data_IF_943058438293
#
_entry.id   IF_943058438293
#
_cell.length_a   1.000
_cell.length_b   1.000
_cell.length_c   1.000
_cell.angle_alpha   90.00
_cell.angle_beta   90.00
_cell.angle_gamma   90.00
#
_symmetry.space_group_name_H-M   'P 1'
#
loop_
_entity.id
_entity.type
_entity.pdbx_description
1 polymer ?
#
# COMPACT_ATOMS: atom_id res chain seq x y z
N UNK A 1 4.03 -9.05 6.96
CA UNK A 1 5.42 -10.26 6.94
C UNK A 1 4.48 -11.63 5.79
N UNK A 2 2.98 -11.86 5.57
CA UNK A 2 2.98 -12.95 4.40
C UNK A 2 3.83 -12.90 3.58
N UNK A 3 3.79 -11.73 2.32
CA UNK A 3 4.71 -11.64 1.21
C UNK A 3 6.19 -11.66 1.70
N UNK A 4 7.22 -11.50 2.15
CA UNK A 4 8.44 -11.31 2.75
C UNK A 4 8.78 -13.15 2.89
N UNK A 5 7.63 -13.63 3.91
CA UNK A 5 7.72 -14.75 4.24
C UNK A 5 7.24 -16.09 2.93
N UNK A 6 6.81 -15.56 1.87
CA UNK A 6 6.40 -16.45 1.08
C UNK A 6 7.74 -16.00 0.06
N UNK A 7 8.51 -14.98 -0.04
CA UNK A 7 9.73 -14.81 -0.90
C UNK A 7 11.27 -15.87 -0.07
N UNK A 8 11.30 -15.97 1.48
CA UNK A 8 12.48 -16.46 2.15
C UNK A 8 12.79 -17.27 1.40
N UNK A 9 14.35 -18.22 1.01
CA UNK A 9 14.71 -19.10 0.54
C UNK A 9 14.65 -19.11 -1.36
N UNK A 10 14.21 -18.39 -1.69
CA UNK A 10 13.83 -17.99 -2.58
C UNK A 10 15.01 -17.21 -3.94
N UNK A 11 15.48 -17.39 -4.93
CA UNK A 11 16.05 -17.20 -5.73
C UNK A 11 15.31 -16.48 -6.81
N UNK A 12 15.48 -15.52 -7.56
CA UNK A 12 14.49 -14.58 -8.73
C UNK A 12 15.22 -14.42 -9.47
N UNK A 13 15.49 -14.36 -10.70
CA UNK A 13 15.70 -13.70 -11.83
C UNK A 13 15.19 -13.15 -13.33
N UNK A 14 16.01 -13.02 -13.93
CA UNK A 14 15.79 -12.34 -14.64
C UNK A 14 14.99 -12.76 -16.48
N UNK A 15 15.02 -14.41 -16.14
CA UNK A 15 14.69 -15.49 -17.25
C UNK A 15 13.43 -16.20 -17.06
N UNK A 16 12.81 -15.71 -17.54
CA UNK A 16 11.44 -16.45 -18.39
C UNK A 16 11.72 -17.28 -19.14
N UNK A 17 12.18 -18.65 -18.83
CA UNK A 17 12.00 -19.31 -19.53
C UNK A 17 11.15 -20.24 -20.78
N UNK A 18 10.18 -19.29 -20.76
CA UNK A 18 8.80 -19.65 -21.96
C UNK A 18 8.62 -18.77 -22.63
N UNK A 19 8.94 -17.38 -22.69
CA UNK A 19 8.46 -16.23 -23.86
C UNK A 19 9.61 -16.35 -24.82
N UNK A 20 9.56 -17.09 -26.17
CA UNK A 20 9.90 -16.42 -27.55
C UNK A 20 8.88 -15.45 -27.89
N UNK A 21 8.62 -14.30 -27.27
CA UNK A 21 8.21 -13.26 -27.74
C UNK A 21 8.89 -11.80 -27.38
N UNK A 22 9.24 -11.02 -27.56
CA UNK A 22 10.11 -10.07 -26.92
C UNK A 22 10.91 -9.63 -26.33
N UNK A 23 12.34 -9.32 -26.65
CA UNK A 23 13.42 -9.21 -26.13
C UNK A 23 13.30 -7.81 -25.43
N UNK A 24 12.81 -6.97 -25.68
CA UNK A 24 12.49 -5.41 -24.94
C UNK A 24 12.18 -5.79 -23.88
N UNK A 25 11.61 -6.22 -22.63
CA UNK A 25 10.74 -6.85 -21.51
C UNK A 25 11.59 -7.30 -20.79
N UNK A 26 12.30 -7.46 -20.43
CA UNK A 26 13.13 -7.98 -19.32
C UNK A 26 12.88 -7.25 -17.86
N UNK A 27 12.39 -8.09 -17.09
CA UNK A 27 11.70 -7.20 -16.07
C UNK A 27 12.67 -7.52 -14.49
N UNK A 28 13.62 -6.19 -14.33
CA UNK A 28 14.31 -6.42 -13.59
C UNK A 28 13.58 -6.10 -11.96
N UNK A 29 12.63 -6.03 -11.68
CA UNK A 29 11.56 -6.20 -10.75
C UNK A 29 10.56 -7.19 -10.96
N UNK A 30 9.81 -7.96 -9.78
CA UNK A 30 8.80 -8.24 -9.37
C UNK A 30 7.95 -7.97 -8.48
N UNK A 31 6.71 -7.39 -8.62
CA UNK A 31 5.21 -6.88 -7.92
C UNK A 31 4.55 -7.66 -7.60
N UNK A 32 4.44 -7.84 -5.80
CA UNK A 32 3.51 -9.02 -5.67
C UNK A 32 2.27 -7.97 -4.38
N UNK A 33 1.74 -8.60 -4.33
CA UNK A 33 0.30 -8.09 -3.66
C UNK A 33 -0.43 -8.67 -2.83
N UNK A 34 -0.74 -8.77 -1.54
CA UNK A 34 -1.97 -9.49 -0.47
C UNK A 34 -2.55 -9.19 -0.01
N UNK A 35 -4.11 -9.73 0.31
CA UNK A 35 -4.57 -9.25 1.51
C UNK A 35 -4.61 -10.15 2.82
N UNK A 36 -4.37 -9.55 3.63
CA UNK A 36 -4.19 -10.20 5.38
C UNK A 36 -4.85 -9.59 6.40
N UNK A 37 -4.81 -10.57 7.16
CA UNK A 37 -5.52 -9.79 8.38
C UNK A 37 -3.80 -9.42 9.42
N UNK A 38 -3.99 -8.18 10.21
CA UNK A 38 -2.42 -7.99 10.91
C UNK A 38 -3.21 -7.57 12.25
N UNK A 39 -2.16 -7.91 12.93
CA UNK A 39 -2.51 -8.02 14.53
C UNK A 39 -1.62 -6.78 15.33
N UNK A 40 -1.74 -6.23 15.77
CA UNK A 40 -0.80 -4.92 16.50
C UNK A 40 -1.22 -4.82 18.24
N UNK A 41 -0.56 -5.04 19.21
CA UNK A 41 -0.65 -5.11 20.43
C UNK A 41 -0.83 -3.45 20.97
N UNK A 42 -0.47 -2.40 19.94
CA UNK A 42 -0.57 -1.11 20.25
C UNK A 42 -0.60 -0.93 21.66
N UNK A 43 -0.32 0.46 22.35
CA UNK A 43 -0.18 0.94 23.06
C UNK A 43 -1.26 0.57 24.60
N UNK A 44 -0.89 0.50 25.27
CA UNK A 44 -1.64 0.06 26.66
C UNK A 44 -2.46 1.43 26.99
N UNK A 45 -3.81 1.59 27.12
CA UNK A 45 -4.55 2.32 27.69
C UNK A 45 -5.42 3.68 26.29
N UNK A 46 -4.80 2.91 24.84
CA UNK A 46 -5.42 3.66 24.03
C UNK A 46 -7.05 3.08 23.82
N UNK A 47 -7.85 3.68 23.58
CA UNK A 47 -9.42 3.67 23.58
C UNK A 47 -9.36 3.29 21.98
N UNK A 48 -9.55 2.48 21.23
CA UNK A 48 -10.33 1.86 20.12
C UNK A 48 -10.70 2.77 19.44
N UNK A 49 -10.26 3.27 17.97
CA UNK A 49 -10.57 4.14 16.94
C UNK A 49 -10.67 3.57 15.93
N UNK A 50 -11.16 3.65 14.68
CA UNK A 50 -11.01 3.54 13.60
C UNK A 50 -10.03 3.77 12.51
N UNK A 51 -9.09 4.88 13.32
CA UNK A 51 -7.60 4.84 13.05
C UNK A 51 -6.76 3.78 13.52
N UNK A 52 -7.23 3.35 14.82
CA UNK A 52 -6.17 2.51 15.40
C UNK A 52 -7.14 1.63 16.19
N UNK A 53 -6.67 0.20 15.46
CA UNK A 53 -7.35 -0.88 16.28
C UNK A 53 -6.22 -2.26 16.44
N UNK A 54 -6.61 -3.53 17.21
CA UNK A 54 -5.84 -4.09 17.62
C UNK A 54 -5.67 -5.31 16.39
N UNK A 55 -7.12 -5.65 15.45
CA UNK A 55 -6.98 -6.15 14.12
C UNK A 55 -7.52 -5.31 13.02
N UNK A 56 -6.46 -5.42 11.88
CA UNK A 56 -7.09 -4.29 10.84
C UNK A 56 -6.77 -5.36 9.11
N UNK A 57 -7.68 -5.10 8.89
CA UNK A 57 -7.15 -5.76 6.70
C UNK A 57 -6.10 -4.88 6.34
N UNK A 58 -5.38 -5.55 5.55
CA UNK A 58 -4.32 -4.74 4.92
C UNK A 58 -4.12 -5.23 3.49
N UNK A 59 -4.40 -4.85 2.68
CA UNK A 59 -3.45 -5.15 1.30
C UNK A 59 -2.13 -4.26 0.94
N UNK A 60 -1.22 -5.27 1.15
CA UNK A 60 0.11 -5.12 1.00
C UNK A 60 0.78 -5.19 -0.32
N UNK A 61 1.47 -4.57 -0.68
CA UNK A 61 2.45 -4.64 -1.92
C UNK A 61 3.92 -5.01 -1.05
N UNK A 62 4.31 -5.85 -2.38
CA UNK A 62 6.02 -5.97 -2.09
C UNK A 62 6.50 -6.38 -2.63
N UNK A 63 7.99 -5.79 -3.32
CA UNK A 63 8.58 -6.03 -4.44
C UNK A 63 9.94 -6.39 -4.38
N UNK A 64 10.71 -7.24 -5.24
CA UNK A 64 11.94 -7.90 -5.14
C UNK A 64 12.46 -7.48 -6.50
N UNK A 65 13.69 -6.98 -6.27
CA UNK A 65 14.13 -6.45 -7.31
C UNK A 65 15.89 -6.77 -7.41
N UNK A 66 16.28 -6.14 -8.89
CA UNK A 66 17.42 -6.59 -8.58
C UNK A 66 18.67 -5.50 -7.86
N UNK A 67 19.77 -6.04 -7.37
CA UNK A 67 20.50 -5.63 -6.09
C UNK A 67 21.07 -4.27 -6.97
N UNK A 68 20.08 -2.98 -7.57
CA UNK A 68 20.70 -2.02 -7.86
C UNK A 68 19.52 -0.26 -7.60
N UNK A 69 20.59 0.05 -6.94
CA UNK A 69 19.61 1.63 -6.93
C UNK A 69 18.53 2.25 -7.58
N UNK A 70 19.25 1.99 -8.34
CA UNK A 70 18.35 2.76 -9.57
C UNK A 70 17.04 1.60 -10.15
N UNK A 71 17.09 0.50 -10.39
CA UNK A 71 15.89 -0.16 -10.44
C UNK A 71 14.72 0.29 -8.99
N UNK A 72 15.65 -0.35 -7.70
CA UNK A 72 14.58 -0.41 -6.70
C UNK A 72 13.87 1.10 -6.33
N UNK A 73 14.60 2.50 -7.05
CA UNK A 73 14.05 3.69 -6.87
C UNK A 73 13.16 4.05 -7.85
N UNK A 74 13.10 3.15 -9.32
CA UNK A 74 12.60 3.00 -10.05
C UNK A 74 11.06 2.06 -9.40
N UNK A 75 11.47 1.72 -9.09
CA UNK A 75 10.14 0.44 -8.51
C UNK A 75 9.30 1.20 -7.65
N UNK A 76 10.42 1.59 -6.74
CA UNK A 76 9.77 2.57 -5.51
C UNK A 76 8.95 3.78 -5.87
N UNK A 77 9.08 4.49 -7.06
CA UNK A 77 8.22 4.98 -7.46
C UNK A 77 7.08 4.89 -8.50
N UNK A 78 7.05 3.68 -8.57
CA UNK A 78 5.81 2.74 -8.98
C UNK A 78 4.58 2.45 -8.45
N UNK A 79 5.13 2.19 -6.99
CA UNK A 79 4.19 1.72 -5.92
C UNK A 79 3.82 3.26 -5.06
N UNK A 80 4.69 3.98 -5.22
CA UNK A 80 4.60 5.55 -4.57
C UNK A 80 3.32 5.98 -5.65
N UNK A 81 3.50 6.23 -6.53
CA UNK A 81 2.23 6.53 -8.10
C UNK A 81 0.79 5.84 -7.86
N UNK A 82 1.13 4.41 -7.53
CA UNK A 82 0.25 3.47 -7.35
C UNK A 82 -0.74 4.13 -6.04
N UNK A 83 0.05 3.87 -5.00
CA UNK A 83 -0.77 5.03 -4.24
C UNK A 83 -1.45 6.58 -4.09
N UNK A 84 -0.99 6.53 -4.87
CA UNK A 84 -1.59 8.33 -5.18
C UNK A 84 -2.54 8.71 -5.50
N UNK A 85 -2.88 7.73 -6.90
CA UNK A 85 -3.77 7.02 -7.67
C UNK A 85 -4.79 6.47 -7.47
N UNK A 86 -4.83 5.48 -6.06
CA UNK A 86 -5.61 4.83 -4.98
C UNK A 86 -6.35 5.95 -4.50
N UNK A 87 -5.43 6.55 -3.83
CA UNK A 87 -5.87 7.65 -2.93
C UNK A 87 -7.02 8.83 -3.12
N UNK A 88 -5.94 9.13 -4.74
CA UNK A 88 -7.02 10.38 -5.32
C UNK A 88 -8.16 9.78 -6.20
N UNK A 89 -8.26 8.44 -6.49
CA UNK A 89 -9.81 8.22 -7.28
C UNK A 89 -10.63 7.89 -5.76
N UNK A 90 -9.92 7.42 -4.79
CA UNK A 90 -11.09 7.52 -3.28
C UNK A 90 -11.49 9.43 -3.19
N UNK A 91 -11.11 10.32 -3.91
CA UNK A 91 -11.35 11.78 -3.62
C UNK A 91 -10.79 12.23 -2.45
N UNK A 92 -9.94 11.63 -2.41
CA UNK A 92 -8.75 12.14 -0.71
C UNK A 92 -8.29 13.26 -1.01
N UNK A 93 -8.47 13.88 0.10
CA UNK A 93 -7.29 14.98 0.37
C UNK A 93 -5.75 14.59 0.84
N UNK A 94 -4.82 14.68 0.41
CA UNK A 94 -3.56 13.95 0.85
C UNK A 94 -2.29 14.55 0.79
N UNK A 95 -1.33 14.36 1.52
CA UNK A 95 0.40 14.59 1.32
C UNK A 95 1.07 13.45 1.23
N UNK A 96 2.43 13.59 0.45
CA UNK A 96 3.11 13.12 0.13
C UNK A 96 4.29 13.51 1.02
N UNK A 97 5.35 12.52 2.08
CA UNK A 97 6.02 13.14 2.52
C UNK A 97 7.49 11.91 2.88
N UNK A 98 8.46 12.74 2.60
CA UNK A 98 9.53 12.00 2.36
C UNK A 98 10.00 11.60 3.82
N UNK A 99 10.31 10.90 4.65
CA UNK A 99 10.26 10.63 6.20
C UNK A 99 12.29 10.83 6.16
N UNK A 100 12.28 11.85 7.65
CA UNK A 100 13.86 11.37 7.78
C UNK A 100 14.39 10.44 8.30
N UNK A 101 15.48 10.48 8.41
CA UNK A 101 16.43 9.60 9.01
C UNK A 101 15.90 9.25 10.29
N UNK A 102 15.17 9.56 11.48
CA UNK A 102 14.95 9.30 12.78
C UNK A 102 13.84 8.49 12.65
N UNK A 103 13.32 8.67 11.34
CA UNK A 103 12.22 7.43 11.35
C UNK A 103 11.63 6.75 10.20
N UNK A 104 13.01 6.44 10.17
CA UNK A 104 13.26 5.05 8.80
C UNK A 104 13.19 3.92 9.33
N UNK A 105 13.26 3.77 10.78
CA UNK A 105 13.07 2.56 11.14
C UNK A 105 14.51 1.64 10.87
N UNK A 106 14.85 1.00 11.87
CA UNK A 106 15.73 -0.17 11.29
C UNK A 106 16.48 -0.68 9.93
N UNK A 107 14.89 -0.79 8.90
CA UNK A 107 14.75 -1.59 7.84
C UNK A 107 15.20 -0.48 6.75
N UNK A 108 14.96 0.46 6.94
CA UNK A 108 14.07 1.00 6.02
C UNK A 108 15.65 2.23 5.14
N UNK A 109 16.28 1.94 3.88
CA UNK A 109 17.33 3.06 3.35
C UNK A 109 16.31 4.50 2.87
N UNK A 110 15.05 4.19 2.53
CA UNK A 110 14.17 5.36 2.41
C UNK A 110 12.41 4.96 2.83
N UNK A 111 11.93 5.89 3.30
CA UNK A 111 10.77 5.78 3.48
C UNK A 111 9.62 7.11 2.85
N UNK A 112 8.35 7.14 2.32
CA UNK A 112 7.66 7.89 2.10
C UNK A 112 6.27 7.13 2.85
N UNK A 113 5.69 8.51 3.51
CA UNK A 113 4.57 8.21 3.97
C UNK A 113 3.44 9.45 3.34
N UNK A 114 1.89 8.70 3.07
CA UNK A 114 0.67 9.16 2.40
C UNK A 114 0.17 9.69 4.02
N UNK A 115 -0.37 10.56 4.15
CA UNK A 115 -0.73 11.18 5.04
C UNK A 115 -2.49 12.03 4.64
N UNK A 116 -3.75 11.45 4.92
CA UNK A 116 -5.11 11.93 4.66
C UNK A 116 -5.61 13.08 5.27
N UNK A 117 -6.03 14.41 4.98
CA UNK A 117 -6.44 14.91 5.67
C UNK A 117 -7.46 14.18 6.11
N UNK A 118 -7.79 14.71 7.75
CA UNK A 118 -9.15 13.52 8.94
C UNK A 118 -9.92 15.13 9.34
N UNK A 119 -10.65 15.59 8.35
CA UNK A 119 -11.42 17.45 8.89
C UNK A 119 -12.30 16.85 10.42
N UNK A 120 -12.82 15.52 10.49
CA UNK A 120 -12.85 15.60 12.00
C UNK A 120 -12.57 15.65 13.74
N UNK A 121 -10.50 15.55 12.87
CA UNK A 121 -9.99 16.11 13.86
C UNK A 121 -8.94 17.14 13.83
N UNK A 122 -9.36 17.30 12.64
CA UNK A 122 -8.41 18.41 11.27
C UNK A 122 -6.79 18.43 11.78
N UNK A 123 -6.48 17.18 11.49
CA UNK A 123 -5.17 16.21 11.19
C UNK A 123 -4.95 15.67 9.71
N UNK A 124 -3.64 16.05 9.60
CA UNK A 124 -3.30 14.41 8.43
C UNK A 124 -2.75 13.57 9.41
N UNK A 125 -3.54 12.48 9.11
CA UNK A 125 -3.23 11.24 9.41
C UNK A 125 -2.38 10.16 8.17
N UNK A 126 -1.27 8.93 8.55
CA UNK A 126 -0.92 8.12 7.77
C UNK A 126 -1.87 7.25 7.14
N UNK A 127 -2.36 7.22 6.05
CA UNK A 127 -3.12 6.21 5.68
C UNK A 127 -2.27 5.16 4.65
N UNK A 128 -0.82 5.49 4.32
CA UNK A 128 -0.10 4.75 3.61
C UNK A 128 1.13 4.87 4.30
N UNK A 129 2.34 3.73 3.78
CA UNK A 129 4.01 3.38 4.26
C UNK A 129 4.34 3.05 3.11
N UNK A 130 5.18 2.78 2.56
CA UNK A 130 6.47 2.60 1.46
C UNK A 130 8.08 2.95 1.85
N UNK A 131 8.36 1.60 2.07
CA UNK A 131 9.81 1.97 1.99
C UNK A 131 11.11 0.49 0.96
N UNK A 132 12.70 1.30 0.85
CA UNK A 132 13.02 0.84 0.09
C UNK A 132 13.85 -0.18 1.57
N UNK A 133 13.99 -1.08 1.45
CA UNK A 133 14.73 -2.14 2.63
C UNK A 133 16.25 -2.26 1.79
N UNK A 134 16.76 -2.50 0.90
CA UNK A 134 17.60 -2.86 0.24
C UNK A 134 17.89 -4.38 0.23
N UNK A 135 18.86 -4.83 0.66
CA UNK A 135 19.69 -6.00 1.09
C UNK A 135 18.78 -6.39 2.52
N UNK A 136 18.26 -5.31 3.13
CA UNK A 136 18.11 -5.91 4.84
C UNK A 136 17.47 -7.03 5.11
N UNK A 137 16.33 -7.27 4.75
CA UNK A 137 15.29 -7.92 4.50
C UNK A 137 15.92 -9.59 4.32
N UNK A 138 16.03 -9.47 3.15
CA UNK A 138 16.53 -10.25 1.89
C UNK A 138 18.15 -11.34 2.67
N UNK A 139 19.23 -10.58 3.32
CA UNK A 139 20.22 -10.97 4.11
C UNK A 139 19.23 -12.26 5.29
N UNK A 140 18.86 -12.07 5.64
CA UNK A 140 17.80 -12.32 7.28
C UNK A 140 17.01 -13.19 6.51
N UNK A 141 16.03 -13.65 5.60
CA UNK A 141 15.19 -14.09 4.75
C UNK A 141 15.71 -15.05 3.48
N UNK A 142 17.03 -15.33 3.34
CA UNK A 142 17.91 -15.26 2.32
C UNK A 142 17.19 -15.67 1.01
N UNK A 143 16.70 -14.38 0.87
CA UNK A 143 16.22 -13.95 -0.59
C UNK A 143 16.91 -13.40 -1.36
N UNK A 144 17.31 -14.10 -2.96
CA UNK A 144 18.78 -14.08 -3.75
C UNK A 144 18.03 -13.77 -4.86
N UNK A 145 18.87 -12.29 -5.54
CA UNK A 145 18.52 -12.54 -7.54
C UNK A 145 19.90 -12.90 -7.99
N UNK A 146 19.38 -13.86 -9.17
CA UNK A 146 20.51 -14.57 -9.50
C UNK A 146 20.64 -13.52 -11.02
N UNK A 147 21.76 -12.90 -11.21
CA UNK A 147 22.39 -12.24 -12.21
C UNK A 147 22.71 -12.95 -13.40
N UNK A 148 22.23 -11.93 -14.58
CA UNK A 148 23.25 -12.54 -15.66
C UNK A 148 24.39 -13.60 -15.36
N UNK A 149 25.38 -12.58 -14.74
CA UNK A 149 27.04 -13.69 -14.46
C UNK A 149 26.42 -15.09 -14.21
N UNK A 150 25.02 -15.83 -14.01
CA UNK A 150 24.75 -16.63 -12.87
C UNK A 150 25.24 -17.06 -11.57
N UNK A 151 25.34 -15.41 -10.83
CA UNK A 151 25.93 -15.38 -9.55
C UNK A 151 24.67 -14.82 -8.53
N UNK A 152 24.46 -15.19 -7.06
CA UNK A 152 23.65 -15.16 -6.87
C UNK A 152 24.15 -13.76 -5.57
N UNK A 153 23.21 -12.84 -6.16
CA UNK A 153 23.52 -11.77 -4.66
C UNK A 153 21.95 -11.62 -3.92
N UNK A 154 22.05 -10.53 -2.86
CA UNK A 154 21.26 -10.58 -2.38
C UNK A 154 20.30 -9.66 -2.63
N UNK A 155 18.56 -9.96 -3.10
CA UNK A 155 17.78 -9.32 -3.77
C UNK A 155 17.08 -8.05 -2.45
N UNK A 156 17.48 -6.81 -3.57
CA UNK A 156 16.64 -5.99 -2.61
C UNK A 156 14.98 -5.64 -2.84
N UNK A 157 14.70 -5.08 -1.26
CA UNK A 157 13.15 -5.93 -0.81
C UNK A 157 12.81 -4.19 -0.86
N UNK A 158 11.54 -4.19 -1.42
CA UNK A 158 10.39 -2.93 -1.07
C UNK A 158 9.40 -3.66 -0.32
N UNK A 159 8.50 -2.75 0.26
CA UNK A 159 7.47 -3.02 0.77
C UNK A 159 6.38 -1.33 0.45
N UNK A 160 5.01 -1.62 0.14
CA UNK A 160 4.15 -0.41 0.53
C UNK A 160 2.58 -0.99 1.10
N UNK A 161 1.70 0.08 1.76
CA UNK A 161 0.73 -0.44 2.00
C UNK A 161 0.01 -0.09 0.62
N UNK A 162 -0.65 -0.85 0.21
CA UNK A 162 -2.04 -0.04 -0.80
C UNK A 162 -3.49 0.13 -0.21
N UNK A 163 -3.72 -0.35 0.61
CA UNK A 163 -4.90 0.01 1.56
C UNK A 163 -5.04 -0.52 3.20
N UNK A 164 -5.14 0.10 4.18
CA UNK A 164 -5.54 -0.63 5.23
C UNK A 164 -6.88 -0.07 6.01
N UNK A 165 -7.76 -1.19 6.87
CA UNK A 165 -8.94 -0.96 6.62
C UNK A 165 -8.88 -1.50 8.10
N UNK A 166 -9.58 -0.57 9.39
CA UNK A 166 -10.60 0.37 9.55
C UNK A 166 -10.08 1.81 8.71
N UNK A 167 -8.61 2.16 8.71
CA UNK A 167 -7.70 3.29 8.60
C UNK A 167 -8.35 4.16 7.89
N UNK A 168 -8.29 4.09 6.61
CA UNK A 168 -9.04 4.40 5.12
C UNK A 168 -10.77 4.63 5.55
N UNK A 169 -11.35 3.78 6.18
CA UNK A 169 -12.46 4.15 6.41
C UNK A 169 -12.61 5.54 7.14
N UNK A 170 -11.92 5.96 8.13
CA UNK A 170 -12.35 7.27 8.79
C UNK A 170 -11.70 8.58 7.49
N UNK A 171 -11.46 7.94 6.98
CA UNK A 171 -11.01 9.29 5.96
C UNK A 171 -11.96 9.34 5.16
N UNK A 172 -12.70 8.62 4.21
CA UNK A 172 -13.50 8.45 3.77
C UNK A 172 -15.15 8.89 4.15
N UNK A 173 -15.28 8.24 5.26
CA UNK A 173 -16.54 8.87 6.07
C UNK A 173 -16.30 10.45 6.81
N UNK A 174 -15.36 10.81 6.65
CA UNK A 174 -15.36 12.32 7.12
C UNK A 174 -14.91 13.21 6.05
N UNK A 175 -14.25 12.62 5.14
CA UNK A 175 -14.48 13.46 3.98
C UNK A 175 -15.91 13.89 2.79
N UNK A 176 -16.30 12.02 2.80
CA UNK A 176 -17.87 12.45 2.15
C UNK A 176 -19.18 12.58 2.82
N UNK A 177 -18.84 13.21 3.93
CA UNK A 177 -20.05 13.01 4.38
C UNK A 177 -20.81 14.60 4.20
N UNK A 178 -22.49 14.45 4.65
CA UNK A 178 -23.35 15.68 3.96
C UNK A 178 -23.75 15.77 5.12
N UNK A 179 -24.36 17.25 4.76
CA UNK A 179 -25.07 18.07 5.47
C UNK A 179 -26.34 17.01 6.40
N UNK A 180 -26.87 16.38 6.03
CA UNK A 180 -28.01 15.62 5.92
C UNK A 180 -27.33 14.18 7.04
N UNK A 181 -26.48 14.39 7.61
CA UNK A 181 -26.13 13.03 7.76
C UNK A 181 -25.89 11.96 7.08
N UNK A 182 -25.41 11.60 5.51
CA UNK A 182 -25.13 10.64 4.58
C UNK A 182 -23.85 10.83 4.42
N UNK A 183 -22.85 9.60 3.56
CA UNK A 183 -21.54 9.42 3.61
C UNK A 183 -21.90 9.36 2.09
N UNK A 184 -21.57 9.81 1.06
CA UNK A 184 -21.68 9.87 -0.33
C UNK A 184 -20.61 8.54 -0.90
N UNK A 185 -20.97 7.63 -1.27
CA UNK A 185 -19.17 6.65 -1.81
C UNK A 185 -18.72 7.24 -3.20
N UNK A 186 -17.78 7.16 -3.17
CA UNK A 186 -16.91 7.13 -4.18
C UNK A 186 -16.98 6.73 -5.59
N UNK A 187 -17.23 7.32 -6.37
CA UNK A 187 -17.68 6.58 -7.94
C UNK A 187 -16.82 5.41 -8.42
N UNK A 188 -15.55 5.22 -8.05
CA UNK A 188 -14.89 3.98 -8.32
C UNK A 188 -15.19 2.79 -7.24
N UNK A 189 -15.85 3.16 -6.08
CA UNK A 189 -16.09 2.02 -5.42
C UNK A 189 -17.38 1.41 -5.89
N UNK A 190 -18.43 1.93 -6.63
CA UNK A 190 -19.87 1.85 -6.82
C UNK A 190 -19.95 0.50 -7.05
N UNK A 191 -18.91 -0.04 -8.17
CA UNK A 191 -18.98 -1.14 -8.85
C UNK A 191 -19.54 -2.28 -7.74
N UNK A 192 -18.38 -1.83 -6.87
CA UNK A 192 -17.95 -2.79 -5.75
C UNK A 192 -19.11 -3.17 -4.72
N UNK A 193 -19.91 -2.46 -4.60
CA UNK A 193 -20.88 -1.97 -3.73
C UNK A 193 -22.12 -2.73 -4.62
N UNK A 194 -22.93 -3.85 -2.93
CA UNK A 194 -23.84 -4.79 -3.85
C UNK A 194 -24.92 -3.99 -3.01
N UNK A 195 -25.16 -2.93 -4.24
CA UNK A 195 -26.70 -1.78 -3.08
C UNK A 195 -27.52 -2.74 -3.13
N UNK A 196 -27.66 -4.03 -3.15
CA UNK A 196 -28.91 -4.68 -2.76
C UNK A 196 -29.05 -5.41 -1.52
N UNK A 197 -27.74 -5.27 -0.65
CA UNK A 197 -27.73 -5.92 0.69
C UNK A 197 -27.62 -4.71 1.51
N UNK A 198 -27.40 -3.42 1.39
CA UNK A 198 -27.71 -2.15 2.83
C UNK A 198 -28.80 -2.11 3.64
N UNK A 199 -28.77 -3.01 4.54
CA UNK A 199 -29.52 -2.26 5.76
C UNK A 199 -30.18 -1.38 6.37
N UNK A 200 -30.69 -1.04 6.25
CA UNK A 200 -31.90 0.41 6.25
C UNK A 200 -31.37 1.33 7.61
N UNK A 201 -29.57 1.28 7.80
CA UNK A 201 -28.70 2.08 8.94
C UNK A 201 -29.07 2.99 8.49
N UNK A 202 -28.45 3.48 7.12
CA UNK A 202 -27.98 4.54 6.78
C UNK A 202 -28.43 4.73 5.13
N UNK A 203 -29.67 5.84 4.90
CA UNK A 203 -30.14 5.96 3.61
C UNK A 203 -29.00 6.25 2.72
N UNK A 204 -27.95 5.31 2.27
CA UNK A 204 -26.99 5.99 1.10
C UNK A 204 -27.57 6.31 0.09
N UNK A 205 -28.42 7.31 -0.15
CA UNK A 205 -29.06 7.91 -1.76
C UNK A 205 -27.94 8.57 -2.72
N UNK A 206 -27.91 7.37 -3.85
CA UNK A 206 -27.56 7.99 -5.19
C UNK A 206 -27.91 9.51 -5.30
N UNK A 207 -27.44 10.63 -5.52
CA UNK A 207 -26.78 12.03 -5.88
C UNK A 207 -26.65 11.75 -6.91
N UNK A 208 -28.07 11.17 -8.13
CA UNK A 208 -27.69 11.84 -9.26
C UNK A 208 -27.50 12.87 -10.10
N UNK A 209 -26.66 13.32 -10.92
CA UNK A 209 -26.52 14.47 -11.37
C UNK A 209 -27.35 15.85 -11.16
N UNK A 210 -26.78 16.65 -10.83
CA UNK A 210 -27.17 17.95 -11.48
C UNK A 210 -26.41 18.82 -11.79
N UNK A 211 -26.08 19.15 -13.57
CA UNK A 211 -25.93 19.48 -14.17
C UNK A 211 -25.78 21.11 -13.56
N UNK A 212 -23.93 21.65 -14.01
CA UNK A 212 -23.76 23.15 -14.45
C UNK A 212 -25.02 24.06 -14.86
#
# INVERSE_FOLDING_TARGET
MALAGFCAGRSFNCTSENDKADESNQSSALGLCSVSRCFRKEAPNQEPTLYRVHQFTKVEMFAITAPSLLVSDAMFNQIIKLQICLFADLGLHFRVLEMPSEELGDSAYRKVDIEAWMPGDQIYGEISSSSICLDYQSKRLNIQWQTSSNQNEFAYTLNGTACAIPRIMKALIETHQTQDKHIIVPDVLIPYMKMENLYPAFQLKRVLSQKL
#
